data_IF_702740619086
#
_entry.id   IF_702740619086
#
_cell.length_a   1.000
_cell.length_b   1.000
_cell.length_c   1.000
_cell.angle_alpha   90.00
_cell.angle_beta   90.00
_cell.angle_gamma   90.00
#
_symmetry.space_group_name_H-M   'P 1'
#
loop_
_entity.id
_entity.type
_entity.pdbx_description
1 polymer ?
#
# COMPACT_ATOMS: atom_id res chain seq x y z
N UNK A 1 -13.77 17.50 15.06
CA UNK A 1 -12.65 16.64 15.07
C UNK A 1 -12.68 15.49 16.53
N UNK A 2 -13.27 14.26 16.35
CA UNK A 2 -13.18 13.81 18.07
C UNK A 2 -11.72 13.27 17.96
N UNK A 3 -11.27 13.59 19.43
CA UNK A 3 -9.45 13.16 19.36
C UNK A 3 -9.65 12.03 19.28
N UNK A 4 -10.73 11.13 18.79
CA UNK A 4 -10.59 8.93 19.11
C UNK A 4 -9.67 8.91 17.82
N UNK A 5 -10.58 9.71 16.99
CA UNK A 5 -10.89 9.10 15.52
C UNK A 5 -9.29 9.71 14.27
N UNK A 6 -8.30 9.36 14.80
CA UNK A 6 -7.08 10.14 13.77
C UNK A 6 -6.16 9.56 13.07
N UNK A 7 -6.20 9.63 12.21
CA UNK A 7 -5.08 8.48 11.08
C UNK A 7 -6.65 7.57 10.38
N UNK A 8 -7.05 8.25 9.37
CA UNK A 8 -7.87 8.01 8.18
C UNK A 8 -7.32 7.56 7.20
N UNK A 9 -8.31 7.57 6.08
CA UNK A 9 -7.51 7.03 4.51
C UNK A 9 -7.09 8.31 3.91
N UNK A 10 -7.04 9.88 4.29
CA UNK A 10 -6.26 10.97 3.65
C UNK A 10 -4.87 10.64 5.24
N UNK A 11 -4.53 10.41 5.75
CA UNK A 11 -3.75 10.91 6.91
C UNK A 11 -2.57 9.95 6.20
N UNK A 12 -3.36 9.16 6.16
CA UNK A 12 -2.53 7.28 5.93
C UNK A 12 -1.79 7.42 3.95
N UNK A 13 -3.04 7.99 3.38
CA UNK A 13 -2.37 8.05 1.64
C UNK A 13 -1.42 9.26 1.60
N UNK A 14 -1.46 10.12 2.98
CA UNK A 14 -0.27 11.42 2.84
C UNK A 14 1.12 10.62 3.35
N UNK A 15 0.74 9.83 4.24
CA UNK A 15 2.22 9.19 4.91
C UNK A 15 2.48 8.33 3.80
N UNK A 16 2.29 7.94 2.94
CA UNK A 16 2.68 6.69 1.59
C UNK A 16 3.18 7.27 0.75
N UNK A 17 2.49 8.80 0.90
CA UNK A 17 3.23 9.80 0.05
C UNK A 17 4.57 10.28 0.20
N UNK A 18 4.84 10.61 1.23
CA UNK A 18 5.51 10.80 1.91
C UNK A 18 6.98 9.89 2.01
N UNK A 19 6.66 8.62 2.63
CA UNK A 19 7.20 7.45 1.89
C UNK A 19 7.93 7.60 0.81
N UNK A 20 7.06 7.40 -0.02
CA UNK A 20 7.65 7.68 -1.59
C UNK A 20 8.52 8.45 -2.09
N UNK A 21 8.28 9.77 -1.47
CA UNK A 21 8.90 11.01 -2.19
C UNK A 21 10.22 10.86 -1.05
N UNK A 22 10.33 10.43 0.11
CA UNK A 22 11.96 10.08 0.71
C UNK A 22 12.57 9.15 0.00
N UNK A 23 12.07 8.30 -0.72
CA UNK A 23 12.70 6.98 -1.27
C UNK A 23 12.94 7.58 -2.71
N UNK A 24 12.21 8.17 -3.41
CA UNK A 24 12.47 8.66 -4.90
C UNK A 24 13.55 9.79 -4.56
N UNK A 25 13.81 10.46 -3.73
CA UNK A 25 14.91 11.36 -3.22
C UNK A 25 15.92 10.69 -2.36
N UNK A 26 15.81 9.85 -2.51
CA UNK A 26 17.04 8.93 -1.85
C UNK A 26 17.22 9.30 -0.50
N UNK A 27 16.06 9.76 0.50
CA UNK A 27 16.52 9.87 2.09
C UNK A 27 16.15 9.48 2.39
N UNK A 28 15.37 7.99 1.91
CA UNK A 28 15.30 7.09 2.55
C UNK A 28 16.12 6.03 2.14
N UNK A 29 17.48 5.22 2.78
CA UNK A 29 17.80 3.86 2.78
C UNK A 29 17.10 2.78 1.61
N UNK A 30 15.97 2.11 2.02
CA UNK A 30 15.45 1.31 1.32
C UNK A 30 15.56 1.61 -0.65
N UNK A 31 15.40 0.71 -0.96
CA UNK A 31 15.19 0.89 -2.45
C UNK A 31 14.57 -0.06 -3.46
N UNK A 32 13.93 -0.32 -4.65
CA UNK A 32 13.03 -0.93 -5.44
C UNK A 32 11.93 -1.24 -4.57
N UNK A 33 11.09 -0.48 -3.91
CA UNK A 33 10.17 -0.51 -2.88
C UNK A 33 9.37 0.59 -3.56
N UNK A 34 8.01 0.53 -3.42
CA UNK A 34 6.73 1.30 -3.61
C UNK A 34 5.43 1.26 -2.52
N UNK A 35 5.42 2.20 -2.42
CA UNK A 35 4.10 2.51 -1.47
C UNK A 35 2.60 2.48 -2.16
N UNK A 36 1.70 1.98 -1.82
CA UNK A 36 0.26 2.05 -2.58
C UNK A 36 -0.45 3.57 -1.70
N UNK A 37 -1.50 3.73 -2.24
CA UNK A 37 -2.54 4.25 -1.59
C UNK A 37 -3.67 3.40 -1.06
N UNK A 38 -5.02 4.25 -0.31
CA UNK A 38 -5.70 3.30 -0.12
C UNK A 38 -6.92 2.95 -1.25
N UNK A 39 -6.73 3.74 -2.54
CA UNK A 39 -7.58 3.96 -3.63
C UNK A 39 -7.17 2.58 -4.30
N UNK A 40 -6.03 1.91 -4.24
CA UNK A 40 -5.28 0.64 -4.82
C UNK A 40 -6.22 -0.50 -4.45
N UNK A 41 -5.81 -0.22 -2.75
CA UNK A 41 -6.65 -1.66 -2.19
C UNK A 41 -8.15 -1.87 -1.94
N UNK A 42 -8.52 -0.81 -2.45
CA UNK A 42 -10.08 -0.58 -2.40
C UNK A 42 -10.36 -1.30 -3.94
N UNK A 43 -9.56 -0.91 -5.09
CA UNK A 43 -9.53 -1.51 -6.28
C UNK A 43 -9.49 -2.64 -6.68
N UNK A 44 -8.13 -3.27 -5.85
CA UNK A 44 -8.06 -4.83 -5.64
C UNK A 44 -8.91 -5.59 -4.76
N UNK A 45 -9.77 -4.81 -4.22
CA UNK A 45 -10.93 -5.73 -3.89
C UNK A 45 -12.05 -5.88 -4.10
N UNK A 46 -12.36 -5.08 -5.06
CA UNK A 46 -13.58 -4.80 -6.12
C UNK A 46 -13.48 -5.66 -7.01
N UNK A 47 -12.43 -5.40 -7.33
CA UNK A 47 -12.18 -6.45 -8.92
C UNK A 47 -11.45 -7.94 -8.83
N UNK A 48 -11.64 -8.45 -7.27
CA UNK A 48 -11.48 -9.43 -7.15
C UNK A 48 -12.32 -10.28 -6.94
N UNK A 49 -13.81 -9.37 -6.48
CA UNK A 49 -14.97 -9.74 -6.51
C UNK A 49 -15.62 -9.93 -7.86
N UNK A 50 -15.08 -9.59 -9.05
CA UNK A 50 -15.17 -9.48 -10.42
C UNK A 50 -14.53 -10.58 -11.05
N UNK A 51 -13.10 -11.20 -10.48
CA UNK A 51 -12.73 -12.38 -10.87
C UNK A 51 -13.19 -13.39 -10.39
N UNK A 52 -13.73 -13.35 -9.02
CA UNK A 52 -14.44 -14.55 -8.69
C UNK A 52 -15.60 -14.91 -9.15
N UNK A 53 -16.45 -13.49 -9.55
CA UNK A 53 -17.64 -14.03 -9.73
C UNK A 53 -17.51 -14.28 -11.34
N UNK A 54 -17.21 -13.88 -12.24
CA UNK A 54 -16.55 -14.46 -14.18
C UNK A 54 -15.87 -15.82 -14.23
N UNK A 55 -14.84 -16.28 -12.62
CA UNK A 55 -13.68 -16.87 -13.02
C UNK A 55 -12.62 -16.67 -14.06
N UNK A 56 -11.60 -17.31 -13.68
CA UNK A 56 -10.17 -17.00 -13.65
C UNK A 56 -10.07 -16.82 -15.39
N UNK A 57 -10.38 -17.51 -16.35
CA UNK A 57 -10.35 -17.89 -17.64
C UNK A 57 -11.26 -16.25 -18.33
N UNK A 58 -12.06 -15.70 -18.07
CA UNK A 58 -12.90 -15.11 -18.18
C UNK A 58 -12.82 -13.50 -18.01
N UNK A 59 -12.00 -13.07 -16.87
CA UNK A 59 -11.58 -12.35 -15.62
C UNK A 59 -10.61 -11.05 -16.92
N UNK A 60 -10.70 -10.53 -17.30
CA UNK A 60 -10.15 -9.08 -17.84
C UNK A 60 -9.31 -8.54 -16.87
N UNK A 61 -8.13 -7.95 -16.75
CA UNK A 61 -7.66 -6.81 -15.26
C UNK A 61 -8.09 -5.83 -15.89
N UNK A 62 -8.18 -4.54 -14.93
CA UNK A 62 -8.94 -3.28 -15.10
C UNK A 62 -7.57 -2.22 -15.26
N UNK A 63 -7.66 -1.68 -16.26
CA UNK A 63 -6.67 -0.71 -16.89
C UNK A 63 -5.96 -0.20 -16.04
N UNK A 64 -6.85 0.75 -14.96
CA UNK A 64 -6.46 1.50 -13.52
C UNK A 64 -5.22 0.26 -12.94
N UNK A 65 -5.51 -1.17 -12.85
CA UNK A 65 -4.41 -1.83 -11.99
C UNK A 65 -2.99 -2.31 -12.82
N UNK A 66 -3.09 -1.84 -14.42
CA UNK A 66 -2.08 -2.23 -14.91
C UNK A 66 -1.50 -0.56 -14.71
N UNK A 67 -1.93 0.12 -14.39
CA UNK A 67 -1.22 2.31 -14.68
C UNK A 67 -0.21 2.10 -12.90
N UNK A 68 -0.88 1.15 -11.94
CA UNK A 68 -0.09 1.04 -10.91
C UNK A 68 1.56 -0.08 -11.12
N UNK A 69 0.45 -0.92 -11.49
CA UNK A 69 1.82 -2.14 -11.90
C UNK A 69 3.20 -1.23 -12.69
N UNK A 70 2.78 -0.07 -13.81
CA UNK A 70 3.49 0.15 -14.50
C UNK A 70 3.89 1.73 -14.06
N UNK A 71 4.08 1.97 -12.40
CA UNK A 71 4.43 3.21 -11.74
C UNK A 71 3.56 4.50 -12.48
N UNK A 72 2.95 4.71 -13.25
CA UNK A 72 2.21 5.78 -13.47
C UNK A 72 1.52 6.19 -12.50
N UNK A 73 0.99 5.17 -11.59
CA UNK A 73 -0.48 5.56 -10.18
C UNK A 73 0.51 5.04 -9.39
N UNK A 74 0.66 5.73 -8.40
CA UNK A 74 -0.38 6.54 -7.86
C UNK A 74 -0.29 8.21 -8.58
N UNK A 75 -0.82 9.41 -8.85
CA UNK A 75 -0.79 9.90 -9.59
C UNK A 75 0.30 10.91 -8.98
N UNK A 76 0.31 11.06 -7.52
CA UNK A 76 1.22 12.05 -6.93
C UNK A 76 2.59 10.99 -6.62
N UNK A 77 3.78 11.48 -6.93
CA UNK A 77 5.28 11.32 -6.93
C UNK A 77 5.44 9.75 -7.53
N UNK A 78 4.89 9.84 -8.67
CA UNK A 78 4.83 8.75 -10.06
C UNK A 78 6.28 8.50 -10.08
N UNK A 79 6.52 7.44 -10.18
CA UNK A 79 8.08 6.75 -10.72
C UNK A 79 8.59 6.38 -11.73
N UNK A 80 7.37 5.87 -12.15
CA UNK A 80 7.49 4.98 -13.59
C UNK A 80 8.18 4.04 -13.80
N UNK A 81 8.11 3.15 -12.51
CA UNK A 81 9.32 2.02 -12.26
C UNK A 81 8.36 0.90 -12.44
N UNK A 82 8.30 -0.20 -12.78
CA UNK A 82 7.64 -1.11 -13.53
C UNK A 82 8.01 -2.77 -12.74
N UNK A 83 6.99 -3.25 -11.80
CA UNK A 83 6.51 -3.93 -10.88
C UNK A 83 7.50 -5.50 -11.30
N UNK A 84 8.34 -5.82 -10.13
CA UNK A 84 9.38 -6.69 -10.81
C UNK A 84 10.29 -6.72 -11.84
N UNK A 85 10.43 -5.60 -12.10
CA UNK A 85 11.67 -5.10 -12.76
C UNK A 85 12.61 -3.87 -12.31
N UNK A 86 11.82 -3.14 -11.91
CA UNK A 86 12.32 -1.77 -11.07
C UNK A 86 12.17 -1.70 -9.31
N UNK A 87 11.04 -2.57 -9.01
CA UNK A 87 10.50 -2.79 -7.80
C UNK A 87 10.30 -4.24 -7.54
N UNK A 88 11.00 -4.47 -6.20
CA UNK A 88 11.12 -5.90 -5.62
C UNK A 88 9.78 -5.73 -4.57
N UNK A 89 9.36 -4.47 -4.03
CA UNK A 89 8.67 -4.65 -2.39
C UNK A 89 7.36 -3.70 -2.81
N UNK A 90 6.01 -3.99 -2.71
CA UNK A 90 5.40 -3.25 -2.34
C UNK A 90 3.93 -3.06 -1.22
N UNK A 91 4.29 -1.86 -0.54
CA UNK A 91 3.63 -1.99 0.90
C UNK A 91 2.14 -1.60 0.06
N UNK A 92 0.95 -2.07 1.13
CA UNK A 92 -0.12 -1.32 1.08
C UNK A 92 -1.04 -1.68 2.25
N UNK A 93 -1.77 -0.15 2.68
CA UNK A 93 -2.87 -0.26 3.42
C UNK A 93 -4.03 -0.71 3.05
N UNK A 94 -4.93 -1.77 4.30
CA UNK A 94 -5.94 -2.26 3.38
C UNK A 94 -7.29 -2.00 5.02
N UNK A 95 -7.91 -1.43 4.44
CA UNK A 95 -9.44 -0.97 5.35
C UNK A 95 -9.92 -2.32 5.40
N UNK A 96 -10.31 -3.20 6.74
CA UNK A 96 -11.14 -4.22 6.93
C UNK A 96 -11.91 -3.45 7.47
N UNK A 97 -13.67 -3.70 6.79
CA UNK A 97 -14.84 -3.39 7.18
C UNK A 97 -15.39 -4.60 7.76
N UNK A 98 -16.52 -4.07 8.82
CA UNK A 98 -17.01 -5.53 9.92
C UNK A 98 -17.47 -4.30 11.27
N UNK A 99 -17.29 -5.56 12.07
CA UNK A 99 -17.57 -5.04 13.54
C UNK A 99 -16.32 -4.43 13.72
N UNK A 100 -16.32 -3.42 14.15
CA UNK A 100 -14.90 -2.33 14.37
C UNK A 100 -14.40 -2.36 13.21
N UNK A 101 -14.50 -1.08 12.45
CA UNK A 101 -13.66 -0.73 11.17
C UNK A 101 -11.85 -1.15 11.66
N UNK A 102 -11.06 -1.37 11.01
CA UNK A 102 -9.46 -2.02 10.97
C UNK A 102 -8.91 -2.10 10.34
N UNK A 103 -7.93 -1.40 10.54
CA UNK A 103 -6.62 -0.91 9.22
C UNK A 103 -5.58 -1.96 9.74
N UNK A 104 -5.08 -2.56 8.31
CA UNK A 104 -3.55 -3.61 8.35
C UNK A 104 -3.10 -2.87 7.15
N UNK A 105 -1.56 -3.47 7.41
CA UNK A 105 -0.48 -3.40 6.19
C UNK A 105 -0.36 -4.39 6.01
N UNK A 106 0.37 -4.64 4.63
CA UNK A 106 0.93 -5.63 3.71
C UNK A 106 2.51 -5.00 3.68
N UNK A 107 3.17 -6.40 3.59
CA UNK A 107 4.39 -5.58 2.50
C UNK A 107 4.41 -7.24 1.44
N UNK A 108 4.30 -6.97 0.09
CA UNK A 108 4.52 -7.92 -0.83
C UNK A 108 5.33 -7.70 -1.45
N UNK A 109 6.06 -9.31 -1.67
CA UNK A 109 7.47 -9.27 -2.47
C UNK A 109 7.36 -9.74 -3.50
N UNK A 110 7.62 -9.68 -4.80
CA UNK A 110 7.31 -10.02 -6.15
C UNK A 110 8.60 -11.08 -6.23
N UNK A 111 9.53 -10.73 -4.94
CA UNK A 111 11.00 -11.79 -5.76
C UNK A 111 10.39 -13.34 -4.79
N UNK A 112 9.84 -13.39 -3.65
CA UNK A 112 9.63 -14.41 -2.81
C UNK A 112 8.61 -14.98 -3.41
N UNK A 113 7.50 -13.84 -4.00
CA UNK A 113 6.21 -14.39 -4.46
C UNK A 113 5.22 -14.45 -2.78
N UNK A 114 5.65 -13.54 -1.60
CA UNK A 114 4.83 -13.27 -0.51
C UNK A 114 4.30 -12.29 0.05
N UNK A 115 3.28 -12.50 0.76
CA UNK A 115 2.41 -11.43 1.26
C UNK A 115 2.48 -11.36 3.02
N UNK A 116 3.51 -10.38 3.28
CA UNK A 116 3.62 -10.56 5.15
C UNK A 116 2.21 -9.42 5.60
N UNK A 117 1.39 -10.10 6.14
CA UNK A 117 0.52 -9.11 6.93
C UNK A 117 0.99 -8.74 8.25
N UNK A 118 0.69 -7.32 8.67
CA UNK A 118 0.82 -6.80 9.75
C UNK A 118 -0.94 -6.06 9.87
N UNK A 119 -0.99 -7.16 11.28
CA UNK A 119 -2.35 -6.45 12.19
C UNK A 119 -2.52 -6.46 13.63
N UNK A 120 -2.43 -5.44 14.44
CA UNK A 120 -2.49 -5.29 15.50
C UNK A 120 -2.86 -6.03 15.94
N UNK A 121 -4.37 -6.12 15.53
CA UNK A 121 -5.33 -6.85 16.58
C UNK A 121 -5.27 -8.72 16.39
N UNK A 122 -4.09 -9.29 15.63
CA UNK A 122 -3.58 -10.10 15.98
C UNK A 122 -3.79 -11.36 15.07
N UNK A 123 -5.97 -10.84 14.54
CA UNK A 123 -6.41 -11.86 13.58
C UNK A 123 -5.98 -12.14 12.57
N UNK A 124 -6.56 -13.26 11.82
CA UNK A 124 -6.15 -13.53 10.42
C UNK A 124 -7.51 -12.64 9.76
N UNK A 125 -6.96 -12.63 8.66
CA UNK A 125 -8.10 -11.45 7.33
C UNK A 125 -8.14 -12.21 6.15
N UNK A 126 -8.23 -13.24 5.79
CA UNK A 126 -8.09 -14.53 4.43
C UNK A 126 -9.00 -13.32 3.25
N UNK A 127 -9.88 -13.16 3.68
CA UNK A 127 -10.60 -12.67 2.67
C UNK A 127 -10.38 -11.21 2.13
N UNK A 128 -9.49 -10.45 3.19
CA UNK A 128 -9.10 -9.19 2.79
C UNK A 128 -7.57 -9.11 1.88
N UNK A 129 -7.08 -10.60 2.15
CA UNK A 129 -5.52 -10.78 0.98
C UNK A 129 -5.55 -11.05 0.32
N UNK A 130 -7.11 -12.03 -0.05
CA UNK A 130 -7.21 -13.26 -1.00
C UNK A 130 -7.55 -12.62 -2.49
N UNK A 131 -7.58 -11.53 -2.07
CA UNK A 131 -7.52 -10.43 -3.61
C UNK A 131 -6.19 -10.13 -3.80
N UNK A 132 -5.42 -9.99 -3.14
CA UNK A 132 -3.98 -9.32 -3.31
C UNK A 132 -3.02 -10.58 -3.67
N UNK A 133 -3.25 -12.02 -3.24
CA UNK A 133 -2.97 -13.05 -3.26
C UNK A 133 -2.73 -13.31 -4.84
N UNK A 134 -4.19 -13.41 -5.53
CA UNK A 134 -4.57 -13.98 -6.74
C UNK A 134 -4.38 -12.60 -7.69
N UNK A 135 -4.82 -11.16 -7.38
CA UNK A 135 -4.57 -10.47 -8.40
C UNK A 135 -2.82 -9.89 -8.97
N UNK A 136 -2.17 -9.54 -8.01
CA UNK A 136 -0.93 -8.86 -7.78
C UNK A 136 0.01 -10.01 -8.64
N UNK A 137 0.02 -11.40 -9.16
CA UNK A 137 0.49 -11.84 -10.07
C UNK A 137 0.61 -11.87 -11.10
N UNK A 138 -1.35 -10.92 -11.30
CA UNK A 138 -1.63 -10.96 -12.79
C UNK A 138 -1.16 -9.53 -13.25
N UNK A 139 -1.33 -8.57 -12.54
CA UNK A 139 -0.65 -7.28 -12.60
C UNK A 139 0.77 -7.15 -12.89
N UNK A 140 1.32 -7.43 -12.00
CA UNK A 140 2.88 -8.26 -12.69
C UNK A 140 3.18 -8.80 -14.15
N UNK A 141 3.07 -10.26 -13.88
CA UNK A 141 2.58 -10.45 -15.89
C UNK A 141 1.99 -9.44 -16.53
N UNK A 142 1.00 -8.67 -16.48
CA UNK A 142 0.45 -7.88 -17.29
C UNK A 142 1.49 -6.67 -17.96
N UNK A 143 2.12 -6.17 -16.79
CA UNK A 143 3.11 -5.05 -16.71
C UNK A 143 4.26 -5.17 -17.54
N UNK A 144 4.88 -6.72 -17.78
CA UNK A 144 5.79 -6.98 -18.30
C UNK A 144 6.04 -6.94 -19.63
N UNK A 145 7.41 -6.46 -20.73
CA UNK A 145 7.22 -6.71 -21.96
C UNK A 145 6.93 -8.06 -22.39
N UNK A 146 6.13 -7.85 -23.67
CA UNK A 146 5.49 -8.90 -24.28
C UNK A 146 6.34 -10.66 -24.75
N UNK A 147 7.71 -10.30 -24.89
CA UNK A 147 8.48 -11.22 -24.79
C UNK A 147 8.68 -12.40 -23.44
N UNK A 148 8.38 -11.69 -23.06
CA UNK A 148 9.01 -12.21 -21.31
C UNK A 148 7.64 -12.51 -20.15
N UNK A 149 6.14 -11.96 -20.71
CA UNK A 149 5.28 -12.49 -19.96
C UNK A 149 4.65 -14.19 -20.05
N UNK A 150 5.27 -14.54 -20.87
CA UNK A 150 5.40 -15.97 -20.75
C UNK A 150 5.77 -17.03 -19.84
N UNK A 151 7.02 -16.25 -19.07
CA UNK A 151 8.05 -16.66 -18.41
C UNK A 151 7.32 -16.42 -16.28
N UNK A 152 6.24 -15.87 -16.48
CA UNK A 152 5.46 -15.41 -15.25
C UNK A 152 4.83 -15.77 -15.04
N UNK A 153 4.66 -16.92 -14.08
CA UNK A 153 3.68 -17.53 -13.37
C UNK A 153 2.50 -16.54 -12.64
N UNK A 154 1.36 -16.95 -12.87
CA UNK A 154 -0.05 -16.52 -12.29
C UNK A 154 -0.90 -16.90 -11.00
N UNK A 155 0.12 -17.88 -10.37
CA UNK A 155 -0.47 -18.63 -8.98
C UNK A 155 -0.03 -17.64 -8.32
N UNK A 156 -1.73 -17.51 -7.35
CA UNK A 156 -1.85 -16.99 -5.79
C UNK A 156 -0.19 -17.15 -5.27
N UNK A 157 0.01 -15.65 -4.40
CA UNK A 157 1.21 -15.56 -3.87
C UNK A 157 0.96 -16.12 -2.48
N UNK A 158 2.29 -16.34 -1.36
CA UNK A 158 2.21 -16.98 -0.28
C UNK A 158 1.84 -15.87 0.74
N UNK A 159 0.62 -16.28 2.04
CA UNK A 159 0.04 -15.05 3.17
C UNK A 159 0.96 -15.86 4.59
N UNK A 160 2.03 -14.96 4.77
CA UNK A 160 2.43 -15.15 5.86
C UNK A 160 2.00 -14.21 7.39
N UNK A 161 1.46 -14.21 8.19
CA UNK A 161 0.67 -13.45 9.12
C UNK A 161 1.96 -13.10 10.26
N UNK A 162 2.73 -11.87 9.99
CA UNK A 162 3.91 -11.42 11.52
C UNK A 162 3.17 -11.28 13.09
N UNK A 163 3.42 -12.18 13.59
CA UNK A 163 3.66 -11.84 15.03
C UNK A 163 3.71 -10.81 15.82
N UNK A 164 2.79 -9.88 15.51
CA UNK A 164 3.04 -8.61 16.22
C UNK A 164 2.43 -8.10 17.55
N UNK A 165 2.10 -9.43 18.26
CA UNK A 165 1.24 -9.18 19.54
C UNK A 165 -0.45 -8.93 19.25
N UNK A 166 -0.86 -8.70 20.21
CA UNK A 166 -2.29 -8.14 20.81
C UNK A 166 -2.30 -6.52 21.19
N UNK A 167 -1.81 -5.87 20.25
CA UNK A 167 -1.80 -4.15 20.43
C UNK A 167 -3.00 -3.77 20.02
N UNK A 168 -3.40 -2.17 20.43
CA UNK A 168 -4.37 -1.57 19.98
C UNK A 168 -5.75 -1.48 20.96
N UNK A 169 -4.77 -1.63 22.49
CA UNK A 169 -5.67 -1.74 23.62
C UNK A 169 -7.00 -0.67 23.28
N UNK A 170 -6.58 0.84 22.87
CA UNK A 170 -7.95 1.51 23.15
C UNK A 170 -8.23 1.68 21.61
N UNK A 171 -8.64 0.71 21.06
CA UNK A 171 -9.08 0.38 19.67
C UNK A 171 -9.56 1.42 18.56
N UNK A 172 -8.55 2.07 19.22
CA UNK A 172 -8.23 3.94 17.88
C UNK A 172 -7.01 3.90 17.37
N UNK A 173 -6.00 3.21 17.32
CA UNK A 173 -5.12 3.49 16.77
C UNK A 173 -4.57 2.38 15.33
N UNK A 174 -5.69 1.65 15.18
CA UNK A 174 -5.05 0.81 14.30
C UNK A 174 -4.40 1.22 12.98
N UNK A 175 -4.99 2.39 12.23
CA UNK A 175 -4.50 3.40 10.97
C UNK A 175 -2.63 3.85 11.67
N UNK A 176 -2.54 3.90 13.05
CA UNK A 176 -1.29 4.26 13.27
C UNK A 176 -0.23 3.30 13.27
N UNK A 177 -0.89 1.73 13.79
CA UNK A 177 0.10 0.80 13.63
C UNK A 177 -0.04 0.50 12.52
N UNK A 178 -0.19 0.50 11.30
CA UNK A 178 -0.32 0.32 9.56
C UNK A 178 0.53 1.13 9.12
N UNK A 179 0.59 2.40 9.36
CA UNK A 179 1.73 2.94 9.05
C UNK A 179 2.62 2.85 9.46
N UNK A 180 3.02 2.38 11.04
CA UNK A 180 4.64 2.69 11.18
C UNK A 180 5.03 1.19 11.18
N UNK A 181 3.64 -0.14 11.09
CA UNK A 181 4.48 -1.22 10.80
C UNK A 181 5.32 -0.72 9.27
N UNK A 182 4.83 -0.41 8.52
CA UNK A 182 4.98 -0.55 7.06
C UNK A 182 6.68 0.32 6.93
N UNK A 183 6.71 1.71 7.62
CA UNK A 183 7.88 2.74 8.03
C UNK A 183 8.94 1.69 8.84
N UNK A 184 8.72 0.81 9.78
CA UNK A 184 9.45 -0.11 10.42
C UNK A 184 10.47 -1.05 9.74
N UNK A 185 9.41 -1.82 8.86
CA UNK A 185 9.69 -3.33 8.25
C UNK A 185 10.62 -1.98 6.97
N UNK A 186 9.63 -1.49 6.26
CA UNK A 186 10.89 -0.48 4.81
C UNK A 186 12.33 -0.42 5.36
N UNK A 187 12.62 0.67 7.04
CA UNK A 187 13.73 0.81 7.35
C UNK A 187 14.17 -0.53 8.05
N UNK A 188 14.10 -1.54 7.98
CA UNK A 188 14.85 -2.60 8.63
C UNK A 188 14.77 -2.24 10.56
N UNK A 189 13.46 -1.74 10.89
CA UNK A 189 13.83 -1.60 12.14
C UNK A 189 12.44 -2.85 12.69
N UNK A 190 13.18 -3.06 14.03
CA UNK A 190 12.04 -3.92 14.68
C UNK A 190 11.03 -3.54 14.74
N UNK A 191 9.64 -4.52 14.17
CA UNK A 191 8.51 -4.04 14.95
C UNK A 191 7.92 -4.35 16.55
N UNK A 192 8.81 -4.85 17.14
CA UNK A 192 8.85 -4.53 18.75
C UNK A 192 8.92 -3.12 19.06
N UNK A 193 9.27 -2.66 18.13
CA UNK A 193 9.38 -0.59 18.87
C UNK A 193 8.35 -0.04 18.97
N UNK A 194 6.88 -0.59 18.06
CA UNK A 194 5.41 -0.22 17.91
C UNK A 194 4.98 -1.24 19.26
N UNK A 195 4.36 -0.33 20.38
CA UNK A 195 3.50 -0.93 21.63
C UNK A 195 2.27 -0.29 21.90
N UNK A 196 1.37 -0.07 23.07
CA UNK A 196 0.45 0.48 23.60
C UNK A 196 1.04 1.47 24.17
N UNK A 197 2.03 1.29 24.88
CA UNK A 197 2.79 2.46 25.76
C UNK A 197 3.50 3.37 24.91
N UNK A 198 3.77 3.61 23.85
CA UNK A 198 4.65 4.52 22.83
C UNK A 198 3.63 5.09 21.57
N UNK A 199 2.17 4.15 21.62
CA UNK A 199 1.29 4.96 20.31
C UNK A 199 1.07 6.52 20.30
N UNK A 200 1.12 6.95 21.05
CA UNK A 200 0.67 8.24 21.03
C UNK A 200 1.93 9.33 20.78
N UNK A 201 3.25 8.53 20.87
CA UNK A 201 4.22 9.40 20.17
C UNK A 201 4.39 9.07 18.91
N UNK A 202 4.36 7.72 18.33
CA UNK A 202 3.92 7.26 17.29
C UNK A 202 3.20 8.09 16.43
N UNK A 203 2.09 7.93 16.98
CA UNK A 203 1.01 8.89 16.40
C UNK A 203 1.70 10.34 15.72
N UNK A 204 2.15 11.22 16.99
CA UNK A 204 2.74 12.58 17.00
C UNK A 204 3.80 12.21 15.79
N UNK A 205 4.50 11.30 15.46
CA UNK A 205 6.10 11.64 14.49
C UNK A 205 5.18 11.47 12.91
N UNK A 206 3.68 10.47 13.37
CA UNK A 206 3.70 10.55 11.96
C UNK A 206 2.84 12.26 11.21
N UNK A 207 2.41 12.47 12.50
CA UNK A 207 2.18 14.40 12.36
C UNK A 207 3.61 14.93 12.15
N UNK A 208 4.42 15.25 12.89
CA UNK A 208 5.34 15.73 12.49
C UNK A 208 6.16 15.38 11.19
N UNK A 209 5.89 14.20 10.85
CA UNK A 209 6.93 13.57 9.56
C UNK A 209 5.92 14.34 7.96
N UNK A 210 4.58 14.56 8.51
CA UNK A 210 3.76 15.16 7.57
C UNK A 210 3.97 16.98 7.68
N UNK A 211 3.72 17.55 8.78
CA UNK A 211 4.60 18.56 8.79
C UNK A 211 5.35 19.15 8.42
N UNK A 212 6.77 18.40 8.49
CA UNK A 212 8.01 18.36 7.67
C UNK A 212 7.90 18.07 6.45
N UNK A 213 7.48 17.24 5.90
CA UNK A 213 7.49 17.30 4.24
C UNK A 213 6.26 18.61 3.90
N UNK A 214 5.14 18.52 4.50
CA UNK A 214 4.83 20.19 3.92
C UNK A 214 5.57 21.19 3.72
N UNK A 215 6.66 21.69 4.76
CA UNK A 215 7.58 22.48 4.37
C UNK A 215 8.66 22.48 3.90
N UNK A 216 8.85 21.06 2.96
CA UNK A 216 10.67 20.80 2.07
C UNK A 216 10.24 21.56 1.41
N UNK A 217 10.80 22.45 1.09
CA UNK A 217 11.17 23.04 -0.21
C UNK A 217 10.85 22.84 -1.37
N UNK A 218 12.11 21.18 -1.63
CA UNK A 218 11.83 20.26 -2.68
C UNK A 218 10.65 19.62 -3.23
N UNK A 219 9.55 18.98 -1.90
CA UNK A 219 8.78 18.17 -2.05
C UNK A 219 7.52 19.59 -2.39
N UNK A 220 7.68 20.74 -1.95
CA UNK A 220 6.85 21.78 -2.31
C UNK A 220 6.87 21.97 -3.97
N UNK A 221 8.26 22.21 -4.40
CA UNK A 221 8.33 22.23 -5.75
C UNK A 221 7.33 21.13 -6.49
N UNK A 222 8.01 19.86 -5.85
CA UNK A 222 7.72 19.10 -6.95
C UNK A 222 6.03 18.88 -7.18
N UNK A 223 5.30 19.37 -5.86
CA UNK A 223 3.94 19.37 -5.80
C UNK A 223 3.43 20.76 -6.61
N UNK A 224 4.23 21.42 -7.14
CA UNK A 224 3.63 22.89 -7.64
C UNK A 224 3.90 22.40 -9.25
N UNK A 225 4.70 21.09 -9.50
CA UNK A 225 4.44 20.84 -10.47
C UNK A 225 3.84 19.35 -11.18
N UNK A 226 2.57 19.51 -10.68
CA UNK A 226 1.94 18.30 -10.85
C UNK A 226 1.16 18.08 -12.00
N UNK A 227 0.68 17.21 -12.57
CA UNK A 227 0.18 16.83 -13.94
C UNK A 227 -0.37 15.71 -14.03
N UNK A 228 -1.94 15.72 -13.94
CA UNK A 228 -3.08 14.98 -14.00
C UNK A 228 -2.30 13.45 -14.71
N UNK A 229 -1.88 12.38 -14.79
CA UNK A 229 -2.03 11.26 -15.76
C UNK A 229 -2.88 11.03 -16.51
N UNK A 230 -2.58 10.83 -17.99
CA UNK A 230 -4.25 10.49 -19.10
C UNK A 230 -4.64 9.30 -18.16
N UNK A 231 -4.57 8.41 -17.97
CA UNK A 231 -5.53 7.18 -17.34
C UNK A 231 -6.11 7.56 -16.24
N UNK A 232 -5.99 9.06 -15.88
CA UNK A 232 -7.16 9.59 -15.25
C UNK A 232 -8.26 10.40 -15.49
N UNK A 233 -7.86 11.00 -16.85
CA UNK A 233 -8.68 12.23 -17.44
C UNK A 233 -10.27 11.76 -18.11
N UNK A 234 -10.22 10.09 -18.40
CA UNK A 234 -11.42 9.37 -18.79
C UNK A 234 -12.12 8.93 -17.79
N UNK A 235 -11.73 9.11 -16.41
CA UNK A 235 -11.94 8.09 -15.35
C UNK A 235 -12.10 8.91 -13.68
N UNK A 236 -12.97 10.05 -14.15
CA UNK A 236 -13.29 11.46 -12.69
C UNK A 236 -13.79 10.86 -12.00
N UNK A 237 -14.89 9.55 -12.19
CA UNK A 237 -16.52 9.16 -11.51
C UNK A 237 -15.57 7.70 -10.97
N UNK A 238 -14.85 6.97 -11.35
CA UNK A 238 -14.48 5.48 -10.82
C UNK A 238 -13.79 5.43 -9.52
N UNK A 239 -12.90 6.54 -9.22
CA UNK A 239 -11.95 6.46 -7.97
C UNK A 239 -12.14 6.89 -6.79
N UNK A 240 -13.48 7.72 -6.69
CA UNK A 240 -13.90 8.36 -5.46
C UNK A 240 -14.99 7.65 -4.77
#
# INVERSE_FOLDING_TARGET
MDKSEWVDSLEIDAAMYVFRERTSLKRWRPHRVAFMTVVFSNMIKKEYGHLEAQGRKSYMLHNLLLQFGKGVLPPHGRTHEIWNIDVDRLYVHVHVSGNGNHWIALCISFVTRSIEVFDCSGKKRYKEVDGFANLIPRIVKAVQPMRHQKDFAVGAYTVSYVPVGNLNKSACDCGVYAVKFIECHALGLELSLLHDGNIIEARHRILWDLWEAANDPELIDRMSKYQSPECLSSTVEEIL
#
